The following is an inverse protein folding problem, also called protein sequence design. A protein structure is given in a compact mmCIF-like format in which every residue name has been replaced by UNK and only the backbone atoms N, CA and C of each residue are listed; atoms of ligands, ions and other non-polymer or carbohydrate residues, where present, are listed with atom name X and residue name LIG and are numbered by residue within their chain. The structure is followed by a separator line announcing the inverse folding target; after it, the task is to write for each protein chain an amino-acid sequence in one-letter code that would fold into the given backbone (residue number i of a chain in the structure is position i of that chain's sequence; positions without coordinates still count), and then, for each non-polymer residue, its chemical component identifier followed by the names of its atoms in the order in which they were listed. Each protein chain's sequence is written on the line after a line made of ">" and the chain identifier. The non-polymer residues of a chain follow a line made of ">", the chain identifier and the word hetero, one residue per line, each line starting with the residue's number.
data_IF_322799058647
#
_entry.id   IF_322799058647
#
_cell.length_a   1.000
_cell.length_b   1.000
_cell.length_c   1.000
_cell.angle_alpha   90.00
_cell.angle_beta   90.00
_cell.angle_gamma   90.00
#
_symmetry.space_group_name_H-M   'P 1'
#
loop_
_entity.id
_entity.type
_entity.pdbx_description
1 polymer ?
#
# COMPACT_ATOMS: atom_id res chain seq x y z
N UNK A 1 14.43 22.33 -55.54
CA UNK A 1 12.85 22.36 -54.65
C UNK A 1 12.56 23.57 -54.13
N UNK A 2 11.62 23.89 -54.66
CA UNK A 2 11.03 24.91 -54.10
C UNK A 2 10.71 24.93 -52.53
N UNK A 3 11.48 26.36 -51.78
CA UNK A 3 11.78 26.20 -50.31
C UNK A 3 10.28 25.87 -49.09
N UNK A 4 9.24 26.10 -50.01
CA UNK A 4 7.72 25.78 -49.31
C UNK A 4 7.31 24.28 -49.26
N UNK A 5 8.10 23.07 -50.47
CA UNK A 5 8.20 21.84 -50.06
C UNK A 5 8.99 21.34 -49.12
N UNK A 6 10.30 22.13 -49.02
CA UNK A 6 11.25 21.92 -47.88
C UNK A 6 10.69 22.06 -46.46
N UNK A 7 10.04 23.62 -46.40
CA UNK A 7 9.25 24.04 -45.09
C UNK A 7 8.14 23.08 -44.60
N UNK A 8 7.28 22.29 -45.26
CA UNK A 8 6.03 21.58 -45.58
C UNK A 8 6.71 20.09 -45.05
N UNK A 9 7.60 19.65 -45.66
CA UNK A 9 8.37 18.59 -45.09
C UNK A 9 8.64 18.53 -43.81
N UNK A 10 9.58 19.47 -43.61
CA UNK A 10 10.15 19.77 -41.96
C UNK A 10 9.06 19.42 -40.89
N UNK A 11 7.90 20.74 -41.35
CA UNK A 11 6.23 20.59 -40.39
C UNK A 11 5.66 19.56 -39.85
N UNK A 12 5.70 18.96 -41.40
CA UNK A 12 5.22 16.97 -40.78
C UNK A 12 5.81 16.80 -40.18
N UNK A 13 7.04 16.38 -40.54
CA UNK A 13 8.17 15.62 -40.00
C UNK A 13 8.00 15.73 -37.87
N UNK A 14 8.62 17.30 -37.94
CA UNK A 14 8.24 17.67 -36.76
C UNK A 14 7.03 17.37 -35.63
N UNK A 15 6.08 17.84 -36.82
CA UNK A 15 4.45 17.20 -36.03
C UNK A 15 4.62 15.74 -36.03
N UNK A 16 4.90 14.91 -37.00
CA UNK A 16 5.37 13.41 -36.79
C UNK A 16 6.15 12.82 -35.50
N UNK A 17 7.01 13.65 -35.23
CA UNK A 17 7.27 13.15 -34.30
C UNK A 17 7.05 13.63 -32.72
N UNK A 18 6.51 14.80 -33.23
CA UNK A 18 6.08 15.14 -31.61
C UNK A 18 4.61 14.24 -31.13
N UNK A 19 3.98 13.78 -31.88
CA UNK A 19 2.71 12.72 -31.99
C UNK A 19 3.61 11.58 -31.78
N UNK A 20 4.94 10.77 -32.12
CA UNK A 20 5.27 9.34 -31.46
C UNK A 20 5.59 9.87 -29.66
N UNK A 21 6.35 10.98 -29.98
CA UNK A 21 6.81 10.98 -28.34
C UNK A 21 5.77 11.21 -27.37
N UNK A 22 4.78 12.28 -27.80
CA UNK A 22 3.06 12.16 -27.27
C UNK A 22 2.71 10.50 -27.17
N UNK A 23 2.56 9.64 -28.00
CA UNK A 23 1.90 8.15 -27.55
C UNK A 23 2.87 7.66 -26.92
N UNK A 24 4.25 7.80 -26.72
CA UNK A 24 5.00 6.86 -25.73
C UNK A 24 5.06 7.32 -24.45
N UNK A 25 4.97 8.64 -24.31
CA UNK A 25 5.05 9.43 -23.09
C UNK A 25 3.65 9.80 -22.33
N UNK A 26 2.78 9.97 -23.32
CA UNK A 26 1.34 10.46 -22.72
C UNK A 26 0.66 9.16 -21.72
N UNK A 27 -0.36 9.61 -20.96
CA UNK A 27 -1.18 9.23 -19.99
C UNK A 27 -1.65 8.16 -20.71
N UNK A 28 -1.73 7.81 -21.92
CA UNK A 28 -2.59 6.67 -22.83
C UNK A 28 -1.28 5.54 -23.04
N UNK A 29 0.24 6.19 -22.43
CA UNK A 29 1.17 5.23 -23.69
C UNK A 29 1.05 3.46 -22.68
N UNK A 30 1.42 2.77 -23.55
CA UNK A 30 1.47 1.30 -22.90
C UNK A 30 2.44 0.85 -21.76
N UNK A 31 3.20 1.86 -21.51
CA UNK A 31 4.08 2.07 -20.09
C UNK A 31 3.11 2.25 -18.44
N UNK A 32 1.95 3.16 -19.04
CA UNK A 32 0.85 3.73 -18.18
C UNK A 32 0.25 2.26 -17.62
N UNK A 33 -0.01 1.26 -18.16
CA UNK A 33 -1.05 0.35 -18.04
C UNK A 33 0.40 -1.05 -16.63
N UNK A 34 1.27 -1.10 -17.04
CA UNK A 34 2.24 -1.72 -15.95
C UNK A 34 2.66 -1.25 -14.91
N UNK A 35 2.50 0.27 -14.91
CA UNK A 35 2.71 1.05 -13.82
C UNK A 35 1.76 0.95 -12.86
N UNK A 36 0.70 0.92 -13.49
CA UNK A 36 -0.75 0.65 -12.59
C UNK A 36 -1.48 -0.62 -12.02
N UNK A 37 -0.54 -1.52 -12.84
CA UNK A 37 -0.79 -2.80 -12.10
C UNK A 37 -0.08 -3.19 -11.14
N UNK A 38 1.52 -2.79 -11.10
CA UNK A 38 2.40 -2.78 -10.19
C UNK A 38 2.03 -2.04 -8.96
N UNK A 39 1.47 -0.82 -8.80
CA UNK A 39 0.87 0.21 -7.87
C UNK A 39 -0.52 -0.33 -7.36
N UNK A 40 -1.43 -1.33 -8.10
CA UNK A 40 -2.50 -1.88 -7.92
C UNK A 40 -2.17 -2.95 -7.07
N UNK A 41 -1.08 -4.04 -7.27
CA UNK A 41 -0.74 -5.29 -6.55
C UNK A 41 -0.39 -4.79 -5.20
N UNK A 42 0.45 -3.87 -5.26
CA UNK A 42 0.79 -3.17 -3.65
C UNK A 42 0.06 -2.94 -3.00
N UNK A 43 -0.99 -1.85 -3.15
CA UNK A 43 -2.12 -1.65 -2.66
C UNK A 43 -3.35 -2.88 -2.03
N UNK A 44 -3.00 -3.67 -3.31
CA UNK A 44 -4.10 -5.19 -2.70
C UNK A 44 -3.11 -5.99 -1.79
N UNK A 45 -2.07 -5.95 -1.87
CA UNK A 45 -1.37 -6.14 -0.38
C UNK A 45 -1.27 -6.18 0.95
N UNK A 46 -1.34 -4.25 0.87
CA UNK A 46 -1.49 -3.35 1.73
C UNK A 46 -2.87 -3.79 2.47
N UNK A 47 -3.87 -3.55 1.25
CA UNK A 47 -5.34 -4.11 2.19
C UNK A 47 -5.58 -5.33 2.85
N UNK A 48 -4.94 -6.21 2.29
CA UNK A 48 -5.04 -7.65 2.91
C UNK A 48 -4.16 -7.74 4.01
N UNK A 49 -3.33 -7.18 4.36
CA UNK A 49 -2.56 -7.16 5.29
C UNK A 49 -3.45 -5.91 6.76
N UNK A 50 -4.08 -5.45 6.19
CA UNK A 50 -4.57 -4.40 7.10
C UNK A 50 -6.12 -5.18 7.30
N UNK A 51 -6.48 -5.47 6.36
CA UNK A 51 -8.25 -6.93 6.20
C UNK A 51 -7.52 -7.65 7.72
N UNK A 52 -6.33 -8.33 7.83
CA UNK A 52 -5.98 -9.40 8.53
C UNK A 52 -5.59 -8.83 9.42
N UNK A 53 -5.18 -7.59 9.89
CA UNK A 53 -4.91 -7.03 11.31
C UNK A 53 -6.80 -6.73 11.79
N UNK A 54 -7.19 -6.23 11.14
CA UNK A 54 -8.39 -5.84 11.63
C UNK A 54 -9.74 -7.13 12.01
N UNK A 55 -9.08 -8.47 11.48
CA UNK A 55 -9.75 -9.65 11.64
C UNK A 55 -9.09 -9.88 13.37
N UNK A 56 -7.96 -9.61 13.31
CA UNK A 56 -7.31 -10.14 14.46
C UNK A 56 -7.45 -9.32 15.74
N UNK A 57 -7.78 -8.13 15.83
CA UNK A 57 -8.13 -7.15 16.48
C UNK A 57 -9.63 -7.20 17.07
N UNK A 58 -10.46 -7.49 16.18
CA UNK A 58 -11.99 -7.81 16.14
C UNK A 58 -11.94 -9.64 16.95
N UNK A 59 -11.34 -10.30 16.65
CA UNK A 59 -11.18 -11.52 17.29
C UNK A 59 -10.57 -11.01 18.75
N UNK A 60 -10.02 -10.32 18.84
CA UNK A 60 -9.22 -10.51 20.96
C UNK A 60 -9.91 -9.35 21.12
N UNK A 61 -10.65 -7.85 20.36
CA UNK A 61 -11.68 -7.40 21.16
C UNK A 61 -12.99 -8.40 21.59
N UNK A 62 -13.51 -9.35 20.75
CA UNK A 62 -14.66 -9.99 21.15
C UNK A 62 -14.31 -11.44 21.97
N UNK A 63 -13.03 -11.62 22.73
CA UNK A 63 -12.31 -12.31 23.36
C UNK A 63 -12.68 -11.82 24.31
N UNK A 64 -12.66 -10.06 24.44
CA UNK A 64 -12.40 -9.36 25.96
C UNK A 64 -13.84 -9.20 25.87
N UNK A 65 -14.75 -8.97 25.04
CA UNK A 65 -16.36 -8.51 25.61
C UNK A 65 -17.01 -9.20 26.29
N UNK A 66 -17.75 -8.95 27.00
CA UNK A 66 -18.24 -9.79 28.70
C UNK A 66 -19.39 -11.15 28.33
N UNK A 67 -19.32 -11.41 27.19
CA UNK A 67 -19.72 -13.20 26.43
C UNK A 67 -19.49 -13.94 26.94
N UNK A 68 -17.99 -13.51 27.65
CA UNK A 68 -16.20 -14.68 27.68
C UNK A 68 -15.46 -14.13 28.20
N UNK A 69 -15.34 -13.11 29.29
CA UNK A 69 -14.62 -12.68 30.21
C UNK A 69 -13.84 -13.62 30.69
N UNK A 70 -12.81 -13.91 29.72
CA UNK A 70 -11.50 -14.52 30.22
C UNK A 70 -10.57 -13.50 30.99
N UNK A 71 -10.52 -13.87 32.65
CA UNK A 71 -9.80 -13.14 33.43
C UNK A 71 -8.38 -13.55 33.17
N UNK A 72 -7.38 -14.52 32.33
CA UNK A 72 -6.67 -15.14 32.63
C UNK A 72 -5.70 -14.49 31.30
N UNK A 73 -7.03 -14.19 30.30
CA UNK A 73 -5.91 -13.10 28.99
C UNK A 73 -6.28 -11.92 29.25
N UNK A 74 -6.89 -11.31 30.37
CA UNK A 74 -6.93 -9.75 30.82
C UNK A 74 -5.79 -9.62 31.45
N UNK A 75 -5.70 -10.22 32.26
CA UNK A 75 -4.09 -10.45 33.09
C UNK A 75 -2.83 -10.37 32.31
N UNK A 76 -2.91 -11.99 31.51
CA UNK A 76 -1.71 -11.38 30.49
C UNK A 76 -1.57 -10.11 29.46
N UNK A 77 -2.50 -10.00 28.66
CA UNK A 77 -2.52 -8.10 28.05
C UNK A 77 -2.53 -7.57 29.05
N UNK A 78 -2.80 -7.36 30.23
CA UNK A 78 -2.28 -6.39 31.43
C UNK A 78 -0.70 -6.44 31.70
N UNK A 79 -0.30 -7.59 31.48
CA UNK A 79 1.74 -8.05 31.22
C UNK A 79 1.85 -7.36 30.64
N UNK A 80 2.00 -7.77 29.25
CA UNK A 80 2.18 -7.26 28.38
C UNK A 80 2.41 -5.88 27.71
N UNK A 81 1.32 -5.46 28.35
CA UNK A 81 0.99 -3.72 27.48
C UNK A 81 1.54 -2.79 28.37
N UNK A 82 1.08 -2.71 30.08
CA UNK A 82 1.47 -2.18 31.19
C UNK A 82 2.58 -2.84 31.97
N UNK A 83 3.88 -3.82 31.33
CA UNK A 83 4.93 -4.10 31.91
C UNK A 83 4.59 -4.61 33.43
N UNK A 84 3.42 -5.12 34.41
CA UNK A 84 3.17 -5.26 35.31
C UNK A 84 3.96 -6.63 35.80
N UNK A 85 5.38 -6.76 35.77
CA UNK A 85 5.16 -7.67 36.84
C UNK A 85 5.41 -7.29 38.02
N UNK A 86 4.94 -8.23 38.81
CA UNK A 86 4.68 -8.12 40.21
C UNK A 86 6.10 -7.29 41.08
N UNK A 87 5.92 -6.60 41.55
CA UNK A 87 6.34 -5.42 42.40
C UNK A 87 7.04 -6.61 43.98
N UNK A 88 6.71 -7.65 43.92
CA UNK A 88 7.19 -8.50 44.89
C UNK A 88 7.90 -9.88 44.80
N UNK A 89 7.97 -9.97 43.65
CA UNK A 89 9.47 -11.01 43.46
C UNK A 89 10.64 -10.58 44.15
N UNK A 90 10.89 -10.98 45.35
CA UNK A 90 11.97 -10.83 46.04
C UNK A 90 13.08 -12.05 45.29
N UNK A 91 13.94 -11.28 44.68
CA UNK A 91 15.22 -11.97 44.10
C UNK A 91 15.88 -12.14 45.62
N UNK A 92 16.20 -13.40 45.75
CA UNK A 92 16.63 -13.92 46.92
C UNK A 92 18.00 -15.12 46.35
N UNK A 93 18.93 -13.73 46.11
CA UNK A 93 20.40 -14.18 45.89
C UNK A 93 21.17 -15.29 44.79
#
# INVERSE_FOLDING_TARGET
>A
MPVGSVVFFLLALLLGLYFAFAAVQGPSGILRRVQLEAETADLVAERDRLTAQVAEMRNLTRRLSDDYLDLDLLDERARDVLGLVRADELIVR
#
